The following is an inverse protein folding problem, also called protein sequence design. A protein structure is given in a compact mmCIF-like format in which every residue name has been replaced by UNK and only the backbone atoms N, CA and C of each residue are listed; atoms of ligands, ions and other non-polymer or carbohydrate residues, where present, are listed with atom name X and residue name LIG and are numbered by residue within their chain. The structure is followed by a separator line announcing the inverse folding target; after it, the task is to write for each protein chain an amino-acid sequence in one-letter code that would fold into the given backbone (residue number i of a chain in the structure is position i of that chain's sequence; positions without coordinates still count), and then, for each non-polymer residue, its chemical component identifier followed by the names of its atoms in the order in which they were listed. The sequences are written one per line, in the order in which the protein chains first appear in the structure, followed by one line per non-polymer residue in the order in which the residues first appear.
data_IF_926829753347
#
_entry.id   IF_926829753347
#
_cell.length_a   1.000
_cell.length_b   1.000
_cell.length_c   1.000
_cell.angle_alpha   90.00
_cell.angle_beta   90.00
_cell.angle_gamma   90.00
#
_symmetry.space_group_name_H-M   'P 1'
#
loop_
_entity.id
_entity.type
_entity.pdbx_description
1 polymer ?
#
# COMPACT_ATOMS: atom_id res chain seq x y z
N UNK A 1 -1.89 62.94 -37.28
CA UNK A 1 -2.26 64.05 -35.50
C UNK A 1 -2.52 63.03 -34.55
N UNK A 2 -2.04 61.99 -33.84
CA UNK A 2 -2.37 61.17 -33.36
C UNK A 2 -3.23 61.84 -31.83
N UNK A 3 -4.39 61.23 -31.71
CA UNK A 3 -5.13 61.94 -30.80
C UNK A 3 -5.17 61.79 -29.88
N UNK A 4 -5.27 62.76 -28.60
CA UNK A 4 -5.10 63.27 -27.81
C UNK A 4 -5.77 61.74 -26.60
N UNK A 5 -6.67 61.39 -27.14
CA UNK A 5 -7.38 59.63 -26.37
C UNK A 5 -6.51 58.82 -26.09
N UNK A 6 -5.04 58.39 -27.41
CA UNK A 6 -4.52 57.38 -27.01
C UNK A 6 -3.22 57.64 -26.13
N UNK A 7 -2.96 58.65 -26.30
CA UNK A 7 -1.59 58.88 -24.86
C UNK A 7 -2.44 58.17 -23.13
N UNK A 8 -3.48 58.66 -22.97
CA UNK A 8 -4.59 58.63 -21.74
C UNK A 8 -5.18 57.47 -21.62
N UNK A 9 -5.35 56.02 -22.46
CA UNK A 9 -5.46 54.89 -22.22
C UNK A 9 -3.82 54.33 -22.00
N UNK A 10 -2.55 54.51 -22.47
CA UNK A 10 -1.95 53.80 -22.22
C UNK A 10 -0.94 54.29 -20.96
N UNK A 11 -1.27 55.90 -20.36
CA UNK A 11 -0.68 55.49 -18.83
C UNK A 11 -1.53 54.74 -18.11
N UNK A 12 -2.89 54.72 -18.06
CA UNK A 12 -3.57 53.89 -17.07
C UNK A 12 -3.34 52.43 -17.43
N UNK A 13 -3.09 51.97 -18.32
CA UNK A 13 -3.03 50.36 -18.65
C UNK A 13 -1.69 50.06 -17.80
N UNK A 14 -0.41 50.74 -17.75
CA UNK A 14 1.02 51.00 -17.03
C UNK A 14 1.03 50.70 -15.89
N UNK A 15 0.27 51.59 -15.28
CA UNK A 15 -0.16 52.19 -13.98
C UNK A 15 -0.92 50.42 -13.41
N UNK A 16 -2.09 50.47 -13.76
CA UNK A 16 -2.80 48.84 -13.42
C UNK A 16 -1.66 47.83 -13.28
N UNK A 17 -1.06 47.31 -14.38
CA UNK A 17 0.28 46.59 -14.69
C UNK A 17 1.34 46.71 -13.86
N UNK A 18 1.69 47.71 -12.79
CA UNK A 18 2.55 47.42 -12.23
C UNK A 18 1.89 47.72 -10.69
N UNK A 19 0.85 47.68 -10.46
CA UNK A 19 0.41 47.22 -9.02
C UNK A 19 0.00 45.82 -9.07
N UNK A 20 -0.23 45.13 -9.79
CA UNK A 20 -1.01 44.01 -10.52
C UNK A 20 0.66 43.15 -10.08
N UNK A 21 1.76 43.43 -10.91
CA UNK A 21 2.69 42.64 -10.61
C UNK A 21 3.21 42.76 -9.11
N UNK A 22 3.47 43.78 -8.46
CA UNK A 22 3.77 44.22 -7.35
C UNK A 22 2.80 43.10 -6.43
N UNK A 23 1.50 43.26 -6.31
CA UNK A 23 0.65 42.13 -5.66
C UNK A 23 1.23 40.92 -5.79
N UNK A 24 1.46 40.45 -6.98
CA UNK A 24 1.51 39.21 -7.66
C UNK A 24 3.16 38.35 -6.84
N UNK A 25 4.10 39.68 -6.93
CA UNK A 25 5.11 39.18 -6.38
C UNK A 25 5.09 39.01 -4.46
N UNK A 26 4.39 40.10 -4.14
CA UNK A 26 4.05 40.31 -2.61
C UNK A 26 3.08 39.17 -2.22
N UNK A 27 2.24 38.44 -2.95
CA UNK A 27 1.71 37.11 -2.85
C UNK A 27 2.42 35.68 -3.33
N UNK A 28 3.00 35.86 -4.03
CA UNK A 28 4.54 34.59 -4.35
C UNK A 28 5.22 34.73 -2.98
N UNK A 29 5.59 35.87 -2.86
CA UNK A 29 6.83 35.83 -1.78
C UNK A 29 6.61 35.53 -0.39
N UNK A 30 5.01 35.78 -0.42
CA UNK A 30 4.18 35.14 1.41
C UNK A 30 3.66 33.98 1.26
N UNK A 31 3.70 33.32 -0.10
CA UNK A 31 3.49 31.90 -0.31
C UNK A 31 4.57 30.87 -0.33
N UNK A 32 5.68 31.35 -0.50
CA UNK A 32 6.85 30.65 -0.24
C UNK A 32 7.94 30.59 1.01
N UNK A 33 7.50 31.80 1.87
CA UNK A 33 7.61 32.10 2.63
C UNK A 33 6.93 31.25 4.60
N UNK A 34 5.33 31.04 3.69
CA UNK A 34 4.93 30.34 4.63
C UNK A 34 5.77 28.91 4.96
N UNK A 35 5.72 29.10 6.42
CA UNK A 35 6.10 27.53 6.90
C UNK A 35 5.18 26.57 6.91
N UNK A 36 5.41 25.28 6.17
CA UNK A 36 4.57 24.13 5.70
C UNK A 36 4.18 23.61 7.14
N UNK A 37 2.84 24.25 7.54
CA UNK A 37 1.90 23.66 8.81
C UNK A 37 1.98 22.06 8.21
N UNK A 38 2.36 20.96 8.97
CA UNK A 38 2.29 19.48 9.01
C UNK A 38 0.57 19.73 8.34
N UNK A 39 -0.03 18.76 7.97
CA UNK A 39 -1.64 18.36 8.41
C UNK A 39 -1.50 17.90 9.67
N UNK A 40 -2.76 18.72 10.40
CA UNK A 40 -2.95 17.60 12.08
C UNK A 40 -2.82 16.50 11.94
N UNK A 41 -2.53 15.21 12.33
CA UNK A 41 -2.83 13.97 12.27
C UNK A 41 -4.28 13.69 12.27
N UNK A 42 -4.89 12.95 11.31
CA UNK A 42 -5.96 12.44 11.52
C UNK A 42 -6.23 12.31 13.27
N UNK A 43 -7.87 12.80 13.89
CA UNK A 43 -8.10 12.26 14.75
C UNK A 43 -8.01 10.95 15.11
N UNK A 44 -7.13 10.64 16.49
CA UNK A 44 -7.55 9.02 16.89
C UNK A 44 -8.57 8.68 16.66
N UNK A 45 -8.75 7.07 16.10
CA UNK A 45 -9.79 6.53 15.96
C UNK A 45 -10.22 6.18 16.94
N UNK A 46 -11.49 6.85 17.23
CA UNK A 46 -12.11 7.12 18.51
C UNK A 46 -13.08 6.09 18.79
N UNK A 47 -13.50 5.60 17.48
CA UNK A 47 -14.72 4.86 17.52
C UNK A 47 -13.72 3.28 17.03
N UNK A 48 -13.87 2.20 18.48
CA UNK A 48 -13.47 0.74 18.00
C UNK A 48 -14.00 0.15 16.58
N UNK A 49 -13.11 0.07 15.26
CA UNK A 49 -13.59 -0.32 14.48
C UNK A 49 -14.43 -1.75 14.96
N UNK A 50 -15.64 -2.24 13.99
CA UNK A 50 -16.41 -3.24 14.22
C UNK A 50 -15.39 -4.59 13.97
N UNK A 51 -15.44 -5.35 15.40
CA UNK A 51 -14.72 -6.56 15.33
C UNK A 51 -15.95 -7.69 14.58
N UNK A 52 -15.20 -8.26 13.39
CA UNK A 52 -16.33 -9.51 12.48
C UNK A 52 -16.40 -10.17 13.94
N UNK A 53 -17.37 -11.22 14.07
CA UNK A 53 -17.78 -12.36 14.63
C UNK A 53 -18.01 -12.23 16.07
N UNK A 54 -19.16 -12.09 17.09
CA UNK A 54 -18.84 -12.21 18.20
C UNK A 54 -18.13 -13.82 17.97
N UNK A 55 -16.93 -13.60 18.84
CA UNK A 55 -16.48 -15.01 19.47
C UNK A 55 -17.00 -15.42 20.66
N UNK A 56 -18.41 -14.97 20.55
CA UNK A 56 -19.52 -15.50 21.34
C UNK A 56 -19.25 -17.18 21.17
N UNK A 57 -19.42 -17.78 22.19
CA UNK A 57 -19.81 -19.51 22.46
C UNK A 57 -21.21 -19.89 21.69
N UNK A 58 -21.94 -19.12 21.18
CA UNK A 58 -23.07 -19.58 20.78
C UNK A 58 -23.64 -18.09 19.72
N UNK A 59 -23.10 -18.22 18.82
CA UNK A 59 -24.07 -17.38 17.61
C UNK A 59 -25.61 -17.23 17.74
N UNK A 60 -25.68 -16.42 18.08
CA UNK A 60 -27.65 -16.20 17.62
C UNK A 60 -28.39 -17.51 16.78
N UNK A 61 -29.09 -18.12 17.19
CA UNK A 61 -30.06 -18.76 16.52
C UNK A 61 -30.37 -18.13 15.33
N UNK A 62 -29.93 -18.71 13.96
CA UNK A 62 -30.19 -18.10 12.77
C UNK A 62 -31.70 -18.29 12.30
N UNK A 63 -32.76 -16.83 12.33
CA UNK A 63 -34.02 -16.92 11.42
C UNK A 63 -33.72 -17.48 10.30
N UNK A 64 -34.03 -18.77 10.09
CA UNK A 64 -34.92 -19.16 8.53
C UNK A 64 -35.28 -18.41 7.69
N UNK A 65 -35.89 -18.11 7.53
CA UNK A 65 -36.72 -16.61 7.11
C UNK A 65 -36.63 -15.65 6.99
N UNK A 66 -34.74 -15.26 7.32
CA UNK A 66 -34.46 -13.67 7.28
C UNK A 66 -34.41 -13.66 5.77
N UNK A 67 -35.06 -12.55 5.10
CA UNK A 67 -35.03 -11.95 3.92
C UNK A 67 -33.19 -11.37 3.26
N UNK A 68 -33.18 -10.87 4.83
CA UNK A 68 -31.99 -9.80 4.21
C UNK A 68 -30.66 -10.50 4.56
N UNK A 69 -29.24 -9.78 3.82
CA UNK A 69 -28.16 -10.74 3.97
C UNK A 69 -27.22 -10.32 5.21
N UNK A 70 -26.69 -11.45 5.66
CA UNK A 70 -25.75 -11.36 7.06
C UNK A 70 -25.13 -9.92 7.16
N UNK A 71 -25.63 -9.59 8.46
CA UNK A 71 -25.02 -8.06 8.80
C UNK A 71 -23.25 -8.61 9.11
N UNK A 72 -22.26 -7.21 8.78
CA UNK A 72 -20.90 -7.74 9.57
C UNK A 72 -20.68 -8.46 8.41
N UNK A 73 -20.92 -8.93 7.51
CA UNK A 73 -19.80 -9.71 6.40
C UNK A 73 -18.50 -8.67 6.41
N UNK A 74 -17.20 -9.59 6.10
CA UNK A 74 -15.96 -8.22 5.12
C UNK A 74 -15.90 -7.83 4.25
N UNK A 75 -15.49 -6.80 4.20
CA UNK A 75 -15.58 -6.36 2.89
C UNK A 75 -14.31 -7.52 1.76
N UNK A 76 -14.44 -6.64 0.04
CA UNK A 76 -13.53 -7.94 -0.79
C UNK A 76 -12.09 -6.97 -0.06
N UNK A 77 -11.97 -5.99 0.37
CA UNK A 77 -10.55 -5.62 0.24
C UNK A 77 -10.15 -5.34 1.60
N UNK A 78 -10.90 -6.02 2.75
CA UNK A 78 -10.36 -6.63 3.59
C UNK A 78 -10.16 -7.98 4.00
N UNK A 79 -11.09 -8.64 2.78
CA UNK A 79 -10.95 -9.85 2.40
C UNK A 79 -9.49 -10.51 2.07
N UNK A 80 -9.14 -10.06 1.18
CA UNK A 80 -7.91 -9.82 0.37
C UNK A 80 -6.45 -9.63 0.83
N UNK A 81 -6.91 -8.53 1.86
CA UNK A 81 -5.36 -8.15 2.64
C UNK A 81 -5.33 -8.87 3.71
N UNK A 82 -6.40 -9.52 4.49
CA UNK A 82 -6.60 -10.71 5.19
C UNK A 82 -5.97 -11.84 5.39
N UNK A 83 -6.07 -12.05 3.29
CA UNK A 83 -5.61 -13.26 3.24
C UNK A 83 -4.18 -12.88 2.82
N UNK A 84 -3.91 -11.69 3.03
CA UNK A 84 -2.58 -11.45 2.41
C UNK A 84 -1.32 -11.75 4.14
N UNK A 85 -2.04 -10.97 4.92
CA UNK A 85 -1.98 -11.29 6.65
C UNK A 85 -1.66 -12.90 6.73
N UNK A 86 -3.07 -13.73 6.65
CA UNK A 86 -2.74 -14.76 6.85
C UNK A 86 -1.64 -15.84 6.10
N UNK A 87 -0.65 -14.84 4.88
CA UNK A 87 -0.43 -15.55 4.27
C UNK A 87 1.34 -15.11 4.80
N UNK A 88 1.05 -14.16 4.97
CA UNK A 88 2.52 -13.71 6.09
C UNK A 88 2.88 -14.48 7.11
N UNK A 89 2.03 -15.47 7.49
CA UNK A 89 2.02 -16.46 8.99
C UNK A 89 2.13 -17.52 8.51
N UNK A 90 2.80 -18.16 7.23
CA UNK A 90 3.57 -18.67 6.54
C UNK A 90 5.51 -19.13 6.65
N UNK A 91 5.79 -17.37 7.03
CA UNK A 91 7.01 -16.82 6.55
C UNK A 91 7.41 -17.48 7.88
N UNK A 92 9.20 -18.38 7.66
CA UNK A 92 10.01 -18.59 8.28
C UNK A 92 10.94 -17.89 8.68
N UNK A 93 10.62 -16.25 8.59
CA UNK A 93 11.82 -14.94 8.86
C UNK A 93 11.40 -14.71 10.34
N UNK A 94 12.04 -14.69 11.47
CA UNK A 94 12.38 -14.70 12.55
C UNK A 94 11.92 -13.41 12.80
N UNK A 95 12.07 -12.24 11.82
CA UNK A 95 12.40 -10.62 11.94
C UNK A 95 11.60 -9.95 11.40
N UNK A 96 10.59 -10.61 10.00
CA UNK A 96 9.76 -9.78 8.96
C UNK A 96 9.19 -10.50 8.51
N UNK A 97 7.58 -10.67 8.89
CA UNK A 97 6.65 -11.60 7.67
C UNK A 97 6.12 -10.74 7.04
N UNK A 98 5.99 -11.23 5.80
CA UNK A 98 5.19 -10.44 4.82
C UNK A 98 4.73 -11.07 3.93
N UNK A 99 3.14 -11.08 3.44
CA UNK A 99 2.39 -12.20 2.39
C UNK A 99 1.81 -10.81 1.77
N UNK A 100 1.53 -11.18 0.33
CA UNK A 100 1.00 -10.89 -0.83
C UNK A 100 -0.36 -11.91 -1.42
N UNK A 101 -1.27 -10.81 -1.85
CA UNK A 101 -2.14 -11.68 -2.41
C UNK A 101 -2.32 -10.79 -3.80
N UNK A 102 -2.13 -11.72 -5.20
CA UNK A 102 -2.48 -11.00 -6.24
C UNK A 102 -4.17 -11.59 -6.83
N UNK A 103 -4.79 -10.91 -7.13
CA UNK A 103 -6.22 -10.86 -7.41
C UNK A 103 -6.94 -10.32 -8.81
N UNK A 104 -7.83 -10.86 -9.23
CA UNK A 104 -8.13 -10.09 -10.65
C UNK A 104 -9.36 -9.06 -10.82
N UNK A 105 -9.64 -8.59 -11.28
CA UNK A 105 -10.71 -7.19 -11.19
C UNK A 105 -12.12 -8.14 -10.87
N UNK A 106 -12.45 -9.16 -11.44
CA UNK A 106 -13.96 -9.95 -11.03
C UNK A 106 -13.51 -10.63 -9.55
N UNK A 107 -12.26 -10.51 -8.87
CA UNK A 107 -12.19 -10.75 -7.10
C UNK A 107 -11.80 -12.06 -7.26
N UNK A 108 -11.28 -12.57 -8.31
CA UNK A 108 -10.65 -13.99 -8.14
C UNK A 108 -9.39 -13.61 -7.52
N UNK A 109 -8.88 -14.94 -6.42
CA UNK A 109 -7.04 -14.88 -6.45
C UNK A 109 -6.94 -15.96 -7.45
N UNK A 110 -5.54 -15.44 -8.29
CA UNK A 110 -5.00 -15.32 -8.92
C UNK A 110 -3.52 -16.36 -8.34
N UNK A 111 -2.83 -15.72 -7.32
CA UNK A 111 -1.71 -15.77 -6.83
C UNK A 111 -1.27 -15.51 -5.17
N UNK A 112 -0.95 -16.60 -4.35
CA UNK A 112 -0.68 -15.71 -3.04
C UNK A 112 1.44 -15.86 -2.67
N UNK A 113 1.73 -15.50 -1.98
CA UNK A 113 2.81 -15.45 -1.34
C UNK A 113 3.30 -14.79 -0.08
N UNK A 114 4.54 -15.05 0.40
CA UNK A 114 4.76 -14.57 1.51
C UNK A 114 6.81 -15.02 1.42
N UNK A 115 7.32 -13.94 2.61
CA UNK A 115 8.98 -14.17 2.10
C UNK A 115 9.42 -15.28 2.76
N UNK A 116 10.14 -16.02 1.78
CA UNK A 116 10.88 -17.09 2.10
C UNK A 116 11.47 -17.32 1.26
N UNK A 117 12.76 -18.68 1.45
CA UNK A 117 13.79 -19.44 0.25
C UNK A 117 13.24 -19.61 -0.46
N UNK A 118 13.96 -20.02 -1.82
CA UNK A 118 13.69 -20.46 -2.83
C UNK A 118 12.83 -21.86 -3.25
N UNK A 119 12.05 -22.24 -3.69
CA UNK A 119 11.63 -23.81 -3.64
C UNK A 119 12.60 -25.00 -3.82
N UNK A 120 12.85 -25.58 -2.85
CA UNK A 120 13.96 -26.84 -2.66
C UNK A 120 15.57 -26.11 -2.01
N UNK A 121 15.70 -25.15 -1.34
CA UNK A 121 16.57 -24.23 -0.74
C UNK A 121 16.03 -24.83 0.74
N UNK A 122 16.52 -25.07 2.14
CA UNK A 122 16.10 -26.02 2.66
C UNK A 122 16.28 -24.69 3.72
N UNK A 123 15.35 -24.14 4.66
CA UNK A 123 15.12 -23.27 5.46
C UNK A 123 15.90 -23.29 7.09
N UNK A 124 16.70 -24.47 7.40
CA UNK A 124 17.63 -24.85 8.42
C UNK A 124 19.16 -24.62 7.78
N UNK A 125 19.20 -24.93 6.27
CA UNK A 125 21.08 -24.65 5.78
C UNK A 125 21.45 -22.97 5.55
N UNK A 126 20.16 -22.41 5.11
CA UNK A 126 20.22 -20.98 4.89
C UNK A 126 20.32 -19.76 5.74
N UNK A 127 21.23 -19.01 6.17
CA UNK A 127 21.09 -17.97 7.21
C UNK A 127 19.59 -17.16 7.22
N UNK A 128 19.20 -17.05 8.40
CA UNK A 128 18.12 -15.82 8.61
C UNK A 128 18.67 -14.62 9.05
N UNK A 129 19.90 -14.76 9.44
CA UNK A 129 20.65 -13.43 10.08
C UNK A 129 20.59 -12.21 9.34
N UNK A 130 20.21 -10.92 9.80
CA UNK A 130 20.34 -9.74 9.16
C UNK A 130 22.02 -8.66 9.04
N UNK A 131 22.79 -9.59 9.84
CA UNK A 131 23.96 -9.16 10.04
C UNK A 131 24.83 -10.46 10.17
N UNK A 132 26.03 -10.11 9.22
CA UNK A 132 27.15 -11.09 9.60
C UNK A 132 28.25 -10.24 10.71
N UNK A 133 28.49 -11.21 11.17
CA UNK A 133 29.78 -11.21 12.54
C UNK A 133 31.03 -10.93 11.94
N UNK A 134 31.30 -11.50 10.44
CA UNK A 134 32.46 -11.04 9.97
C UNK A 134 32.63 -9.98 8.27
N UNK A 135 31.10 -9.19 8.37
CA UNK A 135 31.12 -8.54 7.50
C UNK A 135 30.11 -9.05 6.02
N UNK A 136 30.27 -10.40 6.48
CA UNK A 136 29.85 -11.59 4.51
C UNK A 136 29.02 -11.60 4.37
N UNK A 137 28.52 -10.98 3.43
CA UNK A 137 26.79 -11.18 2.94
C UNK A 137 25.86 -12.14 3.12
N UNK A 138 27.33 -13.54 2.84
CA UNK A 138 26.85 -15.06 2.29
C UNK A 138 25.83 -15.02 3.68
N UNK A 139 26.38 -15.10 4.66
CA UNK A 139 26.26 -15.16 6.18
C UNK A 139 24.45 -14.58 6.51
N UNK A 140 24.26 -14.09 5.62
CA UNK A 140 22.31 -13.00 5.90
C UNK A 140 21.89 -13.56 4.95
N UNK A 141 20.50 -13.08 5.32
CA UNK A 141 19.13 -13.93 4.52
C UNK A 141 19.07 -12.89 3.36
N UNK A 142 19.75 -12.16 3.39
CA UNK A 142 19.45 -10.90 1.89
C UNK A 142 20.23 -11.54 0.15
N UNK A 143 21.07 -12.16 0.53
CA UNK A 143 21.10 -13.17 -1.22
C UNK A 143 20.43 -14.38 -1.26
N UNK A 144 19.49 -14.51 -0.64
CA UNK A 144 18.72 -15.78 -0.58
C UNK A 144 17.38 -15.46 -0.74
N UNK A 145 16.69 -14.62 0.41
CA UNK A 145 15.30 -14.12 0.54
C UNK A 145 14.41 -13.73 -0.65
N UNK A 146 13.55 -14.14 -1.49
CA UNK A 146 12.62 -14.07 -1.96
C UNK A 146 11.61 -13.55 -1.63
N UNK A 147 11.10 -12.07 -1.88
CA UNK A 147 9.93 -11.32 -1.77
C UNK A 147 8.56 -12.33 -1.38
N UNK A 148 7.53 -11.28 -0.76
CA UNK A 148 6.23 -12.20 -0.78
C UNK A 148 5.39 -11.56 -1.98
N UNK A 149 5.63 -10.45 -2.67
CA UNK A 149 5.25 -9.99 -3.92
C UNK A 149 5.72 -10.95 -5.00
N UNK A 150 6.99 -11.21 -5.21
CA UNK A 150 7.53 -11.94 -6.48
C UNK A 150 7.40 -13.47 -5.63
N UNK A 151 7.45 -14.16 -4.85
CA UNK A 151 6.10 -15.28 -4.57
C UNK A 151 4.76 -15.28 -5.18
N UNK A 152 4.31 -14.10 -4.96
CA UNK A 152 2.86 -14.25 -5.31
C UNK A 152 2.89 -14.39 -6.65
N UNK A 153 3.82 -13.36 -7.58
CA UNK A 153 3.63 -13.22 -9.33
C UNK A 153 3.93 -14.41 -9.52
N UNK A 154 5.06 -15.48 -8.75
CA UNK A 154 5.69 -16.41 -9.45
C UNK A 154 4.64 -17.79 -8.83
N UNK A 155 3.47 -17.22 -8.07
CA UNK A 155 2.85 -18.88 -7.70
C UNK A 155 1.33 -18.82 -8.35
N UNK A 156 1.30 -17.54 -9.44
CA UNK A 156 -0.10 -17.42 -10.41
C UNK A 156 -0.28 -18.63 -11.12
N UNK A 157 -1.68 -18.74 -11.15
CA UNK A 157 -2.59 -20.06 -11.48
C UNK A 157 -2.61 -19.97 -13.35
N UNK A 158 -1.25 -19.89 -13.95
CA UNK A 158 -1.27 -19.25 -15.26
C UNK A 158 -1.67 -18.69 -15.68
N UNK A 159 -2.75 -18.20 -14.75
CA UNK A 159 -3.37 -16.60 -15.10
C UNK A 159 -2.19 -15.44 -15.35
N UNK A 160 -3.01 -14.44 -16.33
CA UNK A 160 -2.00 -12.83 -16.43
C UNK A 160 -2.26 -12.58 -15.07
N UNK A 161 -1.07 -11.42 -14.47
CA UNK A 161 -0.94 -10.92 -13.41
C UNK A 161 -1.35 -9.48 -14.19
N UNK A 162 -1.39 -9.47 -15.54
CA UNK A 162 -1.57 -8.15 -16.44
C UNK A 162 -2.96 -7.14 -16.05
N UNK A 163 -3.11 -6.00 -15.56
CA UNK A 163 -3.84 -5.36 -15.44
C UNK A 163 -5.21 -5.75 -14.37
N UNK A 164 -4.26 -6.25 -13.40
CA UNK A 164 -4.63 -7.08 -12.08
C UNK A 164 -4.29 -6.41 -10.79
N UNK A 165 -4.55 -6.73 -9.45
CA UNK A 165 -4.87 -6.16 -8.30
C UNK A 165 -3.70 -6.81 -7.25
N UNK A 166 -2.73 -5.98 -6.69
CA UNK A 166 -1.87 -7.29 -5.59
C UNK A 166 -1.98 -6.17 -4.16
N UNK A 167 -2.16 -7.10 -3.47
CA UNK A 167 -2.65 -6.91 -1.87
C UNK A 167 -1.12 -7.43 -1.29
N UNK A 168 -0.61 -6.52 -0.55
CA UNK A 168 0.52 -6.73 0.19
C UNK A 168 0.19 -5.99 1.69
N UNK A 169 1.13 -7.07 2.76
CA UNK A 169 1.42 -6.35 4.07
C UNK A 169 1.88 -5.46 4.65
N UNK A 170 3.02 -5.54 3.61
CA UNK A 170 4.58 -3.99 3.21
C UNK A 170 4.18 -3.31 1.76
N UNK A 171 4.41 -2.29 1.88
CA UNK A 171 4.98 -1.35 0.62
C UNK A 171 5.99 -2.00 0.28
N UNK A 172 6.29 -2.48 -1.64
CA UNK A 172 6.79 -3.10 -1.93
C UNK A 172 8.64 -2.35 -1.72
N UNK A 173 9.57 -2.80 -2.00
CA UNK A 173 10.72 -2.49 -2.38
C UNK A 173 11.17 -2.48 -3.79
N UNK A 174 11.92 -1.43 -4.59
CA UNK A 174 12.10 -0.93 -5.78
C UNK A 174 12.17 -2.34 -6.68
N UNK A 175 12.96 -3.97 -6.42
CA UNK A 175 12.87 -4.76 -6.92
C UNK A 175 11.62 -5.27 -7.22
N UNK A 176 10.90 -5.27 -6.26
CA UNK A 176 9.37 -5.91 -6.07
C UNK A 176 8.89 -4.96 -7.34
N UNK A 177 9.08 -3.77 -7.22
CA UNK A 177 8.41 -2.99 -7.83
C UNK A 177 8.45 -3.16 -9.55
N UNK A 178 10.14 -3.01 -10.20
CA UNK A 178 10.41 -3.79 -11.15
C UNK A 178 9.43 -5.08 -11.27
N UNK A 179 9.36 -5.73 -10.59
CA UNK A 179 8.74 -6.85 -10.84
C UNK A 179 7.42 -6.85 -11.71
N UNK A 180 6.48 -6.27 -10.00
CA UNK A 180 5.27 -5.40 -10.13
C UNK A 180 4.97 -4.96 -11.95
N UNK A 181 5.85 -4.45 -11.73
CA UNK A 181 5.43 -3.10 -13.28
C UNK A 181 5.53 -4.37 -14.74
N UNK A 182 6.67 -5.22 -14.66
CA UNK A 182 7.07 -6.16 -15.63
C UNK A 182 6.15 -6.87 -15.74
N UNK A 183 5.50 -7.13 -14.91
CA UNK A 183 4.10 -8.52 -15.07
C UNK A 183 2.82 -8.20 -14.77
N UNK A 184 2.60 -6.52 -15.34
CA UNK A 184 1.77 -5.70 -15.69
C UNK A 184 0.44 -5.49 -14.63
N UNK A 185 1.05 -5.81 -13.41
CA UNK A 185 0.03 -5.23 -12.55
C UNK A 185 -0.66 -4.30 -12.52
N UNK A 186 -1.56 -3.78 -12.39
CA UNK A 186 -2.30 -2.19 -12.51
C UNK A 186 -2.24 -1.49 -11.34
N UNK A 187 -2.29 -1.99 -9.93
CA UNK A 187 -2.85 -1.60 -8.90
C UNK A 187 -2.09 -2.29 -7.51
N UNK A 188 -1.49 -1.32 -6.61
CA UNK A 188 -0.97 -2.05 -5.62
C UNK A 188 -1.63 -1.15 -4.10
N UNK A 189 -2.19 -2.24 -3.23
CA UNK A 189 -2.43 -2.07 -2.43
C UNK A 189 -2.10 -2.75 -1.17
N UNK A 190 -1.41 -1.54 -0.38
CA UNK A 190 -0.46 -2.08 0.58
C UNK A 190 -1.35 -1.80 2.12
N UNK A 191 -0.64 -2.48 3.11
CA UNK A 191 -1.03 -1.92 4.95
C UNK A 191 0.27 -0.87 5.61
N UNK A 192 1.31 -1.54 5.71
CA UNK A 192 2.83 -0.57 5.93
C UNK A 192 2.55 -0.12 5.36
N UNK A 193 2.93 1.04 5.61
CA UNK A 193 4.21 2.22 4.79
C UNK A 193 5.37 2.50 5.67
N UNK A 194 6.09 1.82 4.75
CA UNK A 194 7.98 2.16 5.31
C UNK A 194 8.12 3.53 5.07
N UNK A 195 8.87 3.83 6.66
CA UNK A 195 9.35 5.74 6.40
C UNK A 195 10.00 6.12 5.51
N UNK A 196 9.26 6.79 4.59
CA UNK A 196 10.12 7.54 3.65
C UNK A 196 11.13 9.18 4.69
N UNK A 197 12.03 8.38 4.99
CA UNK A 197 12.68 9.17 5.58
C UNK A 197 14.21 9.49 4.59
N UNK A 198 15.19 10.54 4.45
CA UNK A 198 15.75 10.66 3.24
C UNK A 198 16.25 9.40 3.24
N UNK A 199 16.89 8.84 3.42
CA UNK A 199 18.19 7.75 3.48
C UNK A 199 17.47 6.18 2.82
N UNK A 200 16.16 6.40 2.74
CA UNK A 200 15.82 4.66 2.69
C UNK A 200 15.43 5.22 0.95
N UNK A 201 16.08 5.02 0.38
CA UNK A 201 16.46 5.44 -1.08
C UNK A 201 15.67 4.11 -1.66
N UNK A 202 15.79 3.02 -1.39
CA UNK A 202 14.85 1.68 -1.81
C UNK A 202 13.39 2.30 -1.85
N UNK A 203 12.67 3.02 -1.31
CA UNK A 203 11.66 3.08 -1.01
C UNK A 203 10.98 4.34 -2.25
N UNK A 204 12.05 5.34 -1.84
CA UNK A 204 11.76 6.34 -2.65
C UNK A 204 12.13 5.91 -4.61
N UNK A 205 13.04 4.91 -4.70
CA UNK A 205 12.94 4.18 -6.05
C UNK A 205 11.84 3.38 -6.64
N UNK A 206 11.21 2.96 -5.06
CA UNK A 206 9.84 2.31 -5.71
C UNK A 206 8.95 3.18 -5.93
N UNK A 207 8.51 3.45 -5.25
CA UNK A 207 7.65 5.20 -5.26
C UNK A 207 7.91 5.75 -6.61
N UNK A 208 9.02 6.19 -7.15
CA UNK A 208 9.25 6.58 -8.39
C UNK A 208 8.82 5.67 -9.53
N UNK A 209 9.46 4.55 -9.44
CA UNK A 209 9.12 3.09 -10.39
C UNK A 209 7.68 3.36 -10.55
N UNK A 210 6.65 2.96 -9.92
CA UNK A 210 5.25 2.55 -9.64
C UNK A 210 4.90 3.81 -10.01
N UNK A 211 5.15 5.10 -9.95
CA UNK A 211 4.38 6.25 -10.03
C UNK A 211 4.80 6.35 -12.18
N UNK A 212 6.05 6.32 -12.28
CA UNK A 212 6.59 6.33 -13.80
C UNK A 212 5.47 5.33 -14.47
N UNK A 213 5.69 4.39 -13.86
CA UNK A 213 4.79 3.25 -14.69
C UNK A 213 3.08 3.66 -14.56
N UNK A 214 2.54 4.41 -14.02
CA UNK A 214 1.39 4.34 -14.22
C UNK A 214 0.48 3.49 -13.00
N UNK A 215 1.31 2.65 -12.40
CA UNK A 215 0.74 1.65 -11.26
C UNK A 215 -0.19 2.23 -10.06
N UNK A 216 -1.19 1.99 -10.12
CA UNK A 216 -2.21 3.09 -8.74
C UNK A 216 -1.52 2.08 -7.53
N UNK A 217 -1.32 3.57 -6.59
CA UNK A 217 -0.62 2.94 -4.95
C UNK A 217 -1.57 3.37 -4.12
N UNK A 218 -2.22 2.52 -3.47
CA UNK A 218 -3.31 3.01 -1.70
C UNK A 218 -3.07 2.16 -0.82
N UNK A 219 -2.77 3.09 0.41
CA UNK A 219 -2.68 2.36 1.80
C UNK A 219 -4.67 2.02 1.65
N UNK A 220 -4.10 0.70 2.02
CA UNK A 220 -5.40 -0.12 2.49
C UNK A 220 -5.91 0.56 3.76
N UNK A 221 -6.67 0.86 3.73
CA UNK A 221 -7.97 1.57 5.25
C UNK A 221 -8.78 -0.17 5.43
N UNK A 222 -8.78 -0.52 6.46
CA UNK A 222 -9.49 -1.68 6.61
C UNK A 222 -10.69 -1.24 8.05
N UNK A 223 -11.59 -1.55 7.03
CA UNK A 223 -13.30 -1.30 7.70
C UNK A 223 -13.50 -1.92 9.05
N UNK A 224 -12.88 -2.85 9.20
CA UNK A 224 -12.85 -3.73 10.67
C UNK A 224 -11.28 -4.42 11.73
N UNK A 225 -11.29 -4.03 12.50
CA UNK A 225 -10.16 -4.10 13.31
C UNK A 225 -9.29 -5.39 13.62
N UNK A 226 -10.16 -6.88 12.84
CA UNK A 226 -9.48 -7.87 13.10
C UNK A 226 -10.41 -9.11 12.44
N UNK A 227 -9.90 -10.05 12.12
CA UNK A 227 -11.11 -11.14 11.00
C UNK A 227 -10.03 -12.27 12.10
N UNK A 228 -11.16 -12.59 12.97
CA UNK A 228 -10.65 -14.09 13.86
C UNK A 228 -11.23 -15.28 12.94
N UNK A 229 -10.21 -16.37 13.27
CA UNK A 229 -10.35 -17.46 12.40
C UNK A 229 -10.69 -18.16 13.78
N UNK A 230 -12.11 -18.84 13.81
CA UNK A 230 -12.04 -20.20 14.52
C UNK A 230 -11.62 -21.35 14.08
N UNK A 231 -11.21 -22.55 14.55
CA UNK A 231 -11.09 -23.38 14.21
C UNK A 231 -12.63 -24.69 15.18
N UNK A 232 -12.99 -24.05 16.39
CA UNK A 232 -13.78 -24.71 16.94
C UNK A 232 -15.28 -25.05 16.32
N UNK A 233 -15.70 -26.02 16.18
CA UNK A 233 -17.12 -26.06 15.61
C UNK A 233 -17.92 -24.90 16.61
N UNK A 234 -18.90 -24.56 15.66
CA UNK A 234 -19.93 -23.84 16.52
C UNK A 234 -20.87 -24.70 17.10
N UNK A 235 -21.09 -24.91 18.72
CA UNK A 235 -21.73 -25.87 19.57
C UNK A 235 -23.34 -25.28 19.68
N UNK A 236 -24.22 -26.21 18.65
CA UNK A 236 -25.23 -25.83 18.44
C UNK A 236 -26.21 -25.72 20.08
#
# INVERSE_FOLDING_TARGET
MASTRDLAIASISAAAGAVAAAAAVLYSYTATNAKPQKPAPPPPFTEPLPVNGCAARHPPAQDPFKTTKREGFISWDDYFMAIAFLSAERSKDPNRQVGACLVSQEGIILGIGYNGFPRGCSDDKLPWAKKSARGDPLETKYPYVVHAEVNAILNTNHASAAGQKLYVTMFPCNECAKIIIQSGVSEVIYFVEKRIDNSDHVYVASHNLLSMAGVKVRKHQPQMAQIPINFQEPRV
#
